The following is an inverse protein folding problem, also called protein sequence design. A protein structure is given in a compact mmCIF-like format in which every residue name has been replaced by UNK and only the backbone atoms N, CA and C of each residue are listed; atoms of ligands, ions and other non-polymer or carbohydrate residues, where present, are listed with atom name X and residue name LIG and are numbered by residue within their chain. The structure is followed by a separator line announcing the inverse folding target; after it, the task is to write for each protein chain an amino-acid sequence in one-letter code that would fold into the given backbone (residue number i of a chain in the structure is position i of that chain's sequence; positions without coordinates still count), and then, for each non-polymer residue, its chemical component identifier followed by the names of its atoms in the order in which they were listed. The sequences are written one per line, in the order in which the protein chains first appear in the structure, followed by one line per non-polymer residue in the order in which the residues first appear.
data_IF_889260339006
#
_entry.id   IF_889260339006
#
_cell.length_a   1.000
_cell.length_b   1.000
_cell.length_c   1.000
_cell.angle_alpha   90.00
_cell.angle_beta   90.00
_cell.angle_gamma   90.00
#
_symmetry.space_group_name_H-M   'P 1'
#
loop_
_entity.id
_entity.type
_entity.pdbx_description
1 polymer ?
#
# COMPACT_ATOMS: atom_id res chain seq x y z
N UNK A 1 4.14 113.09 -10.91
CA UNK A 1 2.47 113.02 -11.85
C UNK A 1 2.25 112.78 -13.00
N UNK A 2 2.21 111.51 -13.29
CA UNK A 2 1.80 111.10 -14.54
C UNK A 2 0.50 110.76 -14.94
N UNK A 3 -0.09 111.87 -15.99
CA UNK A 3 -1.83 111.86 -15.80
C UNK A 3 -2.04 110.79 -17.03
N UNK A 4 -2.52 109.77 -16.52
CA UNK A 4 -2.93 108.95 -17.58
C UNK A 4 -4.61 109.17 -17.43
N UNK A 5 -4.85 109.19 -19.01
CA UNK A 5 -6.42 108.91 -19.54
C UNK A 5 -7.38 108.26 -19.43
N UNK A 6 -8.27 108.05 -18.73
CA UNK A 6 -9.95 107.73 -18.75
C UNK A 6 -10.01 106.55 -19.51
N UNK A 7 -9.32 106.70 -21.18
CA UNK A 7 -8.94 105.23 -22.09
C UNK A 7 -8.33 104.01 -21.75
N UNK A 8 -7.10 104.69 -21.15
CA UNK A 8 -6.27 103.02 -21.14
C UNK A 8 -6.46 102.41 -19.93
N UNK A 9 -7.14 102.54 -18.72
CA UNK A 9 -7.70 102.00 -17.74
C UNK A 9 -8.76 100.70 -18.36
N UNK A 10 -9.81 100.98 -19.01
CA UNK A 10 -10.58 100.17 -19.59
C UNK A 10 -10.11 99.11 -20.44
N UNK A 11 -8.94 98.97 -21.01
CA UNK A 11 -8.29 98.13 -22.04
C UNK A 11 -7.67 97.34 -21.39
N UNK A 12 -6.62 97.49 -20.05
CA UNK A 12 -6.21 97.09 -19.03
C UNK A 12 -7.13 95.59 -18.28
N UNK A 13 -8.35 96.67 -17.74
CA UNK A 13 -9.34 95.62 -17.17
C UNK A 13 -10.29 94.69 -17.76
N UNK A 14 -10.09 95.09 -19.25
CA UNK A 14 -11.17 94.16 -20.37
C UNK A 14 -9.90 92.69 -20.37
N UNK A 15 -8.57 92.93 -20.61
CA UNK A 15 -7.52 91.91 -21.04
C UNK A 15 -8.12 90.94 -19.09
N UNK A 16 -7.67 91.52 -18.21
CA UNK A 16 -7.80 90.88 -17.22
C UNK A 16 -8.68 90.11 -16.98
N UNK A 17 -10.19 90.11 -17.88
CA UNK A 17 -11.42 89.69 -16.97
C UNK A 17 -11.50 88.70 -18.15
N UNK A 18 -10.91 89.11 -19.40
CA UNK A 18 -11.23 87.80 -20.51
C UNK A 18 -9.89 86.54 -20.14
N UNK A 19 -9.12 87.18 -19.72
CA UNK A 19 -8.35 86.12 -19.11
C UNK A 19 -8.35 85.24 -17.77
N UNK A 20 -9.06 85.33 -17.00
CA UNK A 20 -9.62 84.87 -15.96
C UNK A 20 -10.81 83.78 -16.37
N UNK A 21 -12.01 84.51 -17.51
CA UNK A 21 -12.91 83.56 -17.98
C UNK A 21 -12.20 82.01 -18.66
N UNK A 22 -11.04 82.13 -19.44
CA UNK A 22 -10.60 81.01 -20.52
C UNK A 22 -9.68 80.12 -19.30
N UNK A 23 -9.38 80.33 -17.94
CA UNK A 23 -8.65 79.78 -16.91
C UNK A 23 -10.14 78.93 -16.46
N UNK A 24 -11.04 78.68 -15.85
CA UNK A 24 -12.19 78.42 -15.26
C UNK A 24 -12.95 77.60 -16.28
N UNK A 25 -12.42 77.72 -17.83
CA UNK A 25 -13.16 76.36 -18.37
C UNK A 25 -12.24 75.64 -18.75
N UNK A 26 -11.02 75.87 -18.78
CA UNK A 26 -9.52 74.61 -18.73
C UNK A 26 -9.67 73.76 -17.23
N UNK A 27 -9.37 74.57 -16.19
CA UNK A 27 -9.70 73.33 -14.99
C UNK A 27 -11.48 73.06 -14.98
N UNK A 28 -12.10 72.87 -15.28
CA UNK A 28 -13.65 72.53 -15.93
C UNK A 28 -13.34 71.03 -16.06
N UNK A 29 -12.84 71.09 -17.29
CA UNK A 29 -12.06 70.11 -18.99
C UNK A 29 -11.30 69.19 -18.33
N UNK A 30 -10.41 69.79 -17.05
CA UNK A 30 -9.17 69.27 -16.91
C UNK A 30 -9.80 68.05 -15.37
N UNK A 31 -10.40 68.16 -14.80
CA UNK A 31 -11.12 67.56 -13.76
C UNK A 31 -11.78 66.15 -14.02
N UNK A 32 -12.53 67.11 -15.29
CA UNK A 32 -13.34 65.42 -16.26
C UNK A 32 -12.49 64.37 -16.70
N UNK A 33 -11.35 64.71 -17.05
CA UNK A 33 -10.31 63.95 -17.81
C UNK A 33 -9.51 63.32 -16.94
N UNK A 34 -9.19 64.15 -15.59
CA UNK A 34 -8.77 63.33 -14.11
C UNK A 34 -9.38 61.75 -13.64
N UNK A 35 -11.20 61.83 -13.70
CA UNK A 35 -11.67 61.15 -13.39
C UNK A 35 -12.34 60.17 -14.11
N UNK A 36 -12.22 59.96 -15.56
CA UNK A 36 -12.09 59.41 -16.38
C UNK A 36 -10.92 58.74 -16.31
N UNK A 37 -9.45 58.97 -16.35
CA UNK A 37 -8.67 58.06 -16.08
C UNK A 37 -8.20 57.09 -14.53
N UNK A 38 -8.50 58.12 -14.18
CA UNK A 38 -8.92 57.17 -12.48
C UNK A 38 -9.38 56.24 -12.54
N UNK A 39 -10.91 56.29 -13.13
CA UNK A 39 -12.01 55.35 -13.39
C UNK A 39 -10.86 54.10 -13.96
N UNK A 40 -10.21 54.32 -15.27
CA UNK A 40 -10.22 53.35 -16.03
C UNK A 40 -8.85 52.57 -15.18
N UNK A 41 -8.09 53.61 -14.69
CA UNK A 41 -6.89 52.74 -13.79
C UNK A 41 -7.07 51.62 -12.86
N UNK A 42 -8.13 52.37 -11.89
CA UNK A 42 -9.30 51.34 -11.10
C UNK A 42 -9.36 50.50 -12.22
N UNK A 43 -10.10 50.21 -13.10
CA UNK A 43 -10.50 48.95 -13.46
C UNK A 43 -10.05 48.31 -14.23
N UNK A 44 -8.69 48.42 -15.11
CA UNK A 44 -7.87 48.23 -15.00
C UNK A 44 -6.81 46.97 -13.95
N UNK A 45 -6.51 47.65 -13.12
CA UNK A 45 -5.99 47.34 -11.62
C UNK A 45 -6.78 46.39 -11.07
N UNK A 46 -8.22 46.18 -11.28
CA UNK A 46 -9.37 45.15 -10.64
C UNK A 46 -9.40 44.10 -11.68
N UNK A 47 -9.47 44.32 -12.60
CA UNK A 47 -9.14 43.10 -13.72
C UNK A 47 -7.90 42.30 -13.33
N UNK A 48 -6.53 42.89 -13.51
CA UNK A 48 -5.45 42.37 -13.13
C UNK A 48 -5.65 41.52 -12.30
N UNK A 49 -5.93 42.06 -10.98
CA UNK A 49 -5.68 41.65 -9.76
C UNK A 49 -7.06 40.19 -9.94
N UNK A 50 -8.23 40.24 -10.34
CA UNK A 50 -8.87 39.23 -10.56
C UNK A 50 -8.72 38.12 -11.68
N UNK A 51 -7.35 38.97 -12.29
CA UNK A 51 -6.95 37.42 -13.72
C UNK A 51 -5.76 36.58 -12.70
N UNK A 52 -5.01 37.36 -11.54
CA UNK A 52 -4.12 36.96 -10.89
C UNK A 52 -5.10 35.83 -9.91
N UNK A 53 -5.91 36.13 -9.01
CA UNK A 53 -6.56 35.18 -8.73
C UNK A 53 -6.80 33.60 -8.88
N UNK A 54 -7.14 34.05 -10.27
CA UNK A 54 -7.75 33.17 -10.98
C UNK A 54 -7.06 31.98 -11.37
N UNK A 55 -5.43 32.58 -11.89
CA UNK A 55 -4.30 31.70 -12.63
C UNK A 55 -4.00 30.84 -11.21
N UNK A 56 -4.31 31.58 -9.49
CA UNK A 56 -2.97 30.89 -8.54
C UNK A 56 -4.62 29.90 -8.18
N UNK A 57 -5.73 30.00 -7.92
CA UNK A 57 -6.57 28.99 -7.64
C UNK A 57 -6.48 27.66 -8.95
N UNK A 58 -6.23 27.84 -9.87
CA UNK A 58 -5.85 26.70 -11.42
C UNK A 58 -4.12 26.01 -10.49
N UNK A 59 -3.37 26.72 -10.40
CA UNK A 59 -2.17 25.92 -9.43
C UNK A 59 -2.61 25.33 -8.60
N UNK A 60 -3.13 26.02 -7.32
CA UNK A 60 -3.42 25.34 -6.40
C UNK A 60 -4.10 23.37 -6.37
N UNK A 61 -5.21 23.80 -7.12
CA UNK A 61 -5.72 22.51 -7.91
C UNK A 61 -5.22 21.38 -8.10
N UNK A 62 -4.26 22.22 -8.91
CA UNK A 62 -3.21 20.87 -9.64
C UNK A 62 -2.57 20.41 -9.25
N UNK A 63 -1.77 21.31 -7.89
CA UNK A 63 -0.73 20.63 -6.91
C UNK A 63 -1.24 19.67 -5.69
N UNK A 64 -2.64 20.32 -5.70
CA UNK A 64 -3.49 19.01 -4.59
C UNK A 64 -4.20 17.92 -5.35
N UNK A 65 -4.07 17.80 -6.58
CA UNK A 65 -4.26 16.55 -7.75
C UNK A 65 -3.13 15.43 -7.56
N UNK A 66 -1.86 16.69 -7.63
CA UNK A 66 -0.55 15.64 -7.55
C UNK A 66 -0.36 15.39 -6.80
N UNK A 67 -0.54 15.84 -5.26
CA UNK A 67 0.05 15.28 -4.35
C UNK A 67 -1.19 14.20 -4.29
N UNK A 68 -2.10 14.09 -4.16
CA UNK A 68 -3.14 13.06 -3.60
C UNK A 68 -3.22 11.82 -5.00
N UNK A 69 -2.40 12.00 -5.82
CA UNK A 69 -1.89 10.58 -6.58
C UNK A 69 -0.59 10.29 -6.00
N UNK A 70 0.14 11.58 -5.51
CA UNK A 70 1.27 10.80 -5.16
C UNK A 70 1.17 10.18 -3.84
N UNK A 71 0.49 10.16 -3.20
CA UNK A 71 -0.21 9.48 -1.60
C UNK A 71 -0.51 8.13 -2.15
N UNK A 72 -1.38 8.01 -3.11
CA UNK A 72 -2.14 6.86 -3.72
C UNK A 72 -1.02 5.62 -3.92
N UNK A 73 -0.30 6.00 -4.44
CA UNK A 73 1.23 5.40 -5.49
C UNK A 73 1.65 4.77 -4.13
N UNK A 74 2.34 5.48 -3.47
CA UNK A 74 2.99 5.54 -1.77
C UNK A 74 2.26 4.69 -0.95
N UNK A 75 1.06 4.93 -0.61
CA UNK A 75 0.44 3.96 -0.03
C UNK A 75 0.13 2.09 -0.38
N UNK A 76 -0.15 2.17 -2.07
CA UNK A 76 0.26 1.12 -2.54
C UNK A 76 1.19 -0.08 -2.17
N UNK A 77 2.45 0.66 -2.49
CA UNK A 77 3.63 0.37 -2.40
C UNK A 77 4.13 -0.19 -0.98
N UNK A 78 3.75 0.33 0.28
CA UNK A 78 3.48 -0.30 1.56
C UNK A 78 2.82 -1.87 1.23
N UNK A 79 2.07 -2.46 0.58
CA UNK A 79 0.83 -3.99 1.18
C UNK A 79 1.39 -4.55 0.44
N UNK A 80 2.74 -4.78 -0.18
CA UNK A 80 3.10 -5.48 -0.93
C UNK A 80 4.23 -6.27 0.55
N UNK A 81 3.91 -6.21 1.37
CA UNK A 81 4.60 -7.52 2.64
C UNK A 81 4.36 -8.95 2.13
N UNK A 82 5.38 -9.10 1.11
CA UNK A 82 5.03 -10.64 0.91
C UNK A 82 5.40 -11.33 2.49
N UNK A 83 4.76 -12.43 2.90
CA UNK A 83 4.42 -13.86 3.65
C UNK A 83 5.35 -14.79 3.13
N UNK A 84 6.66 -14.82 3.85
CA UNK A 84 7.97 -15.52 3.63
C UNK A 84 7.76 -16.92 3.82
N UNK A 85 7.33 -17.90 2.98
CA UNK A 85 7.23 -19.10 3.56
C UNK A 85 8.62 -19.62 3.06
N UNK A 86 9.38 -20.48 3.32
CA UNK A 86 10.64 -21.34 3.04
C UNK A 86 10.06 -22.75 2.94
N UNK A 87 10.10 -23.34 1.55
CA UNK A 87 10.00 -24.54 1.27
C UNK A 87 11.61 -25.14 0.54
N UNK A 88 12.02 -26.04 1.40
CA UNK A 88 13.28 -26.53 0.69
C UNK A 88 12.69 -28.41 0.35
N UNK A 89 13.53 -28.65 -0.86
CA UNK A 89 12.96 -30.09 -1.36
C UNK A 89 14.46 -30.75 -1.37
N UNK A 90 14.49 -31.85 -0.63
CA UNK A 90 16.19 -31.97 -1.06
C UNK A 90 16.33 -33.22 -1.92
N UNK A 91 14.97 -33.95 -2.01
CA UNK A 91 14.92 -35.08 -2.79
C UNK A 91 13.54 -35.41 -3.48
N UNK A 92 13.64 -35.97 -4.61
CA UNK A 92 12.48 -36.29 -5.38
C UNK A 92 11.12 -37.05 -4.82
N UNK A 93 10.14 -36.67 -4.68
CA UNK A 93 9.23 -37.68 -4.18
C UNK A 93 8.52 -38.78 -4.92
N UNK A 94 8.92 -39.51 -4.44
CA UNK A 94 8.24 -41.72 -5.00
C UNK A 94 6.53 -41.46 -4.72
N UNK A 95 6.02 -40.76 -6.00
CA UNK A 95 4.41 -41.33 -6.29
C UNK A 95 3.55 -42.10 -5.92
N UNK A 96 4.87 -43.15 -6.44
CA UNK A 96 4.20 -44.76 -6.52
C UNK A 96 3.86 -45.54 -5.23
N UNK A 97 4.52 -44.84 -3.66
CA UNK A 97 3.98 -45.69 -2.59
C UNK A 97 3.70 -44.38 -1.69
N UNK A 98 1.96 -44.10 -1.79
CA UNK A 98 1.39 -43.06 -1.08
C UNK A 98 0.90 -42.89 0.16
N UNK A 99 1.78 -44.27 1.11
CA UNK A 99 1.67 -44.51 3.10
C UNK A 99 2.40 -43.39 3.22
N UNK A 100 1.73 -42.84 4.56
CA UNK A 100 2.61 -41.77 5.15
C UNK A 100 2.00 -41.70 6.63
N UNK A 101 2.93 -41.99 7.69
CA UNK A 101 2.90 -41.78 9.10
C UNK A 101 2.75 -40.45 9.81
N UNK A 102 1.48 -39.84 10.42
CA UNK A 102 1.25 -38.94 10.18
C UNK A 102 0.53 -38.55 12.21
N UNK A 103 1.28 -37.60 12.94
CA UNK A 103 0.97 -37.24 14.55
C UNK A 103 -0.54 -37.24 14.53
N UNK A 104 -1.03 -38.07 15.64
CA UNK A 104 -1.98 -38.00 16.14
C UNK A 104 -3.23 -36.75 16.59
N UNK A 105 -4.26 -37.27 16.28
CA UNK A 105 -5.16 -35.82 16.77
C UNK A 105 -6.00 -35.09 15.06
N UNK A 106 -7.07 -34.92 15.13
CA UNK A 106 -7.67 -34.26 14.10
C UNK A 106 -8.12 -32.56 13.96
N UNK A 107 -7.54 -31.76 14.87
CA UNK A 107 -7.83 -30.18 15.12
C UNK A 107 -6.50 -29.64 14.17
N UNK A 108 -6.62 -28.64 13.94
CA UNK A 108 -5.68 -27.53 13.81
C UNK A 108 -5.06 -28.01 12.34
N UNK A 109 -4.09 -27.28 12.26
CA UNK A 109 -2.97 -27.64 10.53
C UNK A 109 -3.22 -28.98 10.40
N UNK A 110 -3.02 -29.99 11.26
CA UNK A 110 -2.90 -31.35 11.38
C UNK A 110 -4.36 -31.67 10.89
N UNK A 111 -4.87 -31.73 11.16
CA UNK A 111 -6.10 -31.82 10.85
C UNK A 111 -6.49 -31.79 9.37
N UNK A 112 -6.23 -30.73 8.99
CA UNK A 112 -6.28 -30.12 7.55
C UNK A 112 -5.35 -30.94 6.65
N UNK A 113 -4.03 -31.26 6.99
CA UNK A 113 -3.06 -32.11 6.32
C UNK A 113 -3.58 -33.43 6.10
N UNK A 114 -4.14 -33.57 7.05
CA UNK A 114 -4.23 -35.20 6.68
C UNK A 114 -5.95 -35.32 6.30
N UNK A 115 -6.68 -34.36 6.22
CA UNK A 115 -8.05 -34.37 5.35
C UNK A 115 -7.01 -34.13 3.84
N UNK A 116 -6.71 -33.14 3.44
CA UNK A 116 -5.74 -33.08 2.21
C UNK A 116 -4.91 -33.99 1.54
N UNK A 117 -4.28 -34.72 2.28
CA UNK A 117 -3.67 -35.89 2.25
C UNK A 117 -4.84 -36.95 1.74
N UNK A 118 -5.61 -37.19 2.30
CA UNK A 118 -6.63 -38.54 2.48
C UNK A 118 -7.67 -38.00 1.09
N UNK A 119 -8.01 -37.08 0.69
CA UNK A 119 -8.82 -36.27 -0.12
C UNK A 119 -7.86 -36.65 -1.43
N UNK A 120 -6.41 -36.81 -1.22
CA UNK A 120 -5.33 -37.24 -2.51
C UNK A 120 -5.00 -38.89 -2.88
N UNK A 121 -5.56 -39.56 -2.04
CA UNK A 121 -5.87 -40.49 -1.83
C UNK A 121 -4.31 -41.24 -1.49
N UNK A 122 -3.60 -40.94 -0.46
CA UNK A 122 -2.61 -40.70 0.54
C UNK A 122 -2.89 -41.82 1.73
N UNK A 123 -2.70 -42.89 2.06
CA UNK A 123 -2.86 -43.89 3.29
C UNK A 123 -2.26 -43.49 4.38
N UNK A 124 -3.12 -43.03 5.25
CA UNK A 124 -2.83 -42.39 6.44
C UNK A 124 -2.57 -43.14 7.29
N UNK A 125 -1.06 -43.30 8.07
CA UNK A 125 -1.07 -44.26 9.73
C UNK A 125 -0.44 -43.29 10.70
N UNK A 126 -1.29 -43.54 11.79
CA UNK A 126 -0.98 -42.82 13.06
C UNK A 126 0.02 -43.39 13.78
N UNK A 127 1.30 -42.24 13.70
CA UNK A 127 2.11 -42.29 15.29
C UNK A 127 1.43 -43.11 16.37
N UNK A 128 1.62 -44.61 16.82
CA UNK A 128 1.15 -44.66 18.34
C UNK A 128 2.47 -44.97 19.02
N UNK A 129 3.96 -44.55 18.90
CA UNK A 129 4.74 -44.02 19.88
C UNK A 129 6.17 -44.63 19.53
N UNK A 130 7.11 -45.40 20.03
CA UNK A 130 8.90 -45.79 20.02
C UNK A 130 8.40 -47.31 20.02
N UNK A 131 9.09 -47.51 19.11
CA UNK A 131 9.75 -48.99 18.81
C UNK A 131 9.98 -49.55 19.95
N UNK A 132 8.98 -51.46 20.33
CA UNK A 132 9.37 -51.71 20.70
C UNK A 132 10.91 -52.61 21.20
N UNK A 133 11.70 -52.12 21.88
CA UNK A 133 12.69 -53.09 21.88
C UNK A 133 12.43 -54.65 22.79
N UNK A 134 11.97 -55.67 21.89
CA UNK A 134 12.00 -56.66 22.20
C UNK A 134 13.28 -57.28 22.23
N UNK A 135 13.48 -58.05 23.97
CA UNK A 135 14.65 -59.04 23.79
C UNK A 135 13.96 -60.69 23.82
N UNK A 136 14.83 -60.86 22.39
CA UNK A 136 14.32 -62.52 21.92
C UNK A 136 15.76 -62.98 22.05
N UNK A 137 15.67 -64.45 23.03
CA UNK A 137 16.75 -65.30 22.88
C UNK A 137 18.63 -64.29 22.71
N UNK A 138 18.59 -63.29 23.92
CA UNK A 138 19.81 -63.06 24.01
C UNK A 138 20.22 -61.44 22.51
N UNK A 139 19.16 -61.33 21.91
CA UNK A 139 19.30 -60.33 20.76
C UNK A 139 18.50 -59.03 21.09
N UNK A 140 19.29 -58.25 21.29
CA UNK A 140 18.05 -56.62 20.86
C UNK A 140 17.46 -56.62 19.62
N UNK A 141 16.50 -56.43 19.30
CA UNK A 141 15.75 -56.92 17.59
C UNK A 141 15.19 -55.17 18.44
N UNK A 142 15.65 -54.02 17.11
CA UNK A 142 14.56 -52.85 17.03
C UNK A 142 14.03 -52.99 15.69
N UNK A 143 12.56 -52.96 16.32
CA UNK A 143 11.36 -53.05 15.33
C UNK A 143 11.37 -51.64 15.12
N UNK A 144 11.57 -51.13 13.66
CA UNK A 144 10.70 -49.91 13.15
C UNK A 144 9.44 -50.12 13.41
N UNK A 145 8.50 -49.09 13.62
CA UNK A 145 6.98 -49.17 13.75
C UNK A 145 6.62 -48.04 12.61
N UNK A 146 7.00 -47.80 12.17
CA UNK A 146 6.98 -47.22 10.43
C UNK A 146 6.89 -47.85 9.61
N UNK A 147 5.56 -48.72 9.02
CA UNK A 147 5.97 -49.64 8.22
C UNK A 147 5.55 -48.38 6.54
N UNK A 148 5.00 -47.42 6.95
CA UNK A 148 4.97 -46.37 5.86
C UNK A 148 6.35 -45.83 4.68
N UNK A 149 6.01 -45.19 3.68
CA UNK A 149 7.14 -44.77 3.27
C UNK A 149 7.85 -44.05 3.61
N UNK A 150 6.75 -42.85 4.17
CA UNK A 150 6.84 -41.34 4.57
C UNK A 150 6.49 -41.63 5.81
N UNK A 151 7.25 -40.39 6.77
CA UNK A 151 6.89 -39.56 7.84
C UNK A 151 6.61 -38.46 7.47
N UNK A 152 5.15 -37.45 8.30
CA UNK A 152 5.20 -36.29 8.59
C UNK A 152 5.74 -36.29 10.10
N UNK A 153 6.38 -35.17 10.50
CA UNK A 153 6.57 -34.39 11.00
C UNK A 153 6.28 -32.91 11.36
N UNK A 154 5.75 -32.38 12.64
CA UNK A 154 4.84 -30.98 12.36
C UNK A 154 4.96 -30.81 13.42
N UNK A 155 5.10 -29.41 13.91
CA UNK A 155 5.52 -28.80 15.05
C UNK A 155 4.55 -27.51 14.87
N UNK A 156 3.81 -26.92 15.65
CA UNK A 156 2.67 -25.29 14.70
C UNK A 156 2.45 -24.94 16.53
N UNK A 157 2.58 -23.47 16.45
CA UNK A 157 2.26 -22.79 17.35
C UNK A 157 1.32 -21.63 16.81
N UNK A 158 -0.32 -22.00 17.26
CA UNK A 158 -0.90 -20.17 16.86
C UNK A 158 -0.11 -19.04 17.77
N UNK A 159 -0.06 -17.87 17.25
CA UNK A 159 0.09 -16.42 17.52
C UNK A 159 -0.72 -15.36 17.47
N UNK A 160 -2.04 -15.25 16.52
CA UNK A 160 -2.71 -15.12 16.16
C UNK A 160 -3.86 -14.90 15.43
N UNK A 161 -5.06 -14.13 15.04
CA UNK A 161 -6.06 -14.40 13.98
C UNK A 161 -5.74 -13.72 12.55
N UNK A 162 -6.29 -14.79 11.40
CA UNK A 162 -5.70 -14.02 10.03
C UNK A 162 -6.77 -12.56 9.91
N UNK A 163 -7.01 -12.05 8.71
CA UNK A 163 -7.80 -10.87 8.47
C UNK A 163 -9.69 -11.98 8.24
N UNK A 164 -9.38 -13.27 7.47
CA UNK A 164 -10.23 -14.18 7.54
C UNK A 164 -10.93 -15.23 8.80
N UNK A 165 -10.27 -14.69 9.96
CA UNK A 165 -10.18 -15.20 11.20
C UNK A 165 -10.15 -16.89 11.71
N UNK A 166 -9.05 -16.88 10.27
CA UNK A 166 -8.29 -18.51 10.47
C UNK A 166 -7.44 -18.24 11.53
N UNK A 167 -6.85 -19.59 12.00
CA UNK A 167 -5.58 -19.18 12.98
C UNK A 167 -4.52 -19.14 12.07
N UNK A 168 -3.76 -17.95 12.99
CA UNK A 168 -2.63 -17.41 12.25
C UNK A 168 -1.46 -18.06 13.21
N UNK A 169 -0.76 -19.19 12.19
CA UNK A 169 0.67 -20.08 13.07
C UNK A 169 2.13 -20.03 12.40
N UNK A 170 3.10 -19.97 13.71
CA UNK A 170 4.03 -20.34 13.19
C UNK A 170 3.93 -21.98 13.46
N UNK A 171 4.65 -22.11 12.20
CA UNK A 171 5.33 -23.72 11.63
C UNK A 171 6.03 -24.15 11.20
N UNK A 172 6.43 -25.97 11.51
CA UNK A 172 7.95 -26.55 10.95
C UNK A 172 7.18 -27.68 10.64
N UNK A 173 7.21 -27.92 9.71
CA UNK A 173 6.83 -29.01 8.49
C UNK A 173 7.63 -30.01 8.13
N UNK A 174 8.02 -30.93 8.32
CA UNK A 174 9.21 -32.38 7.69
C UNK A 174 8.62 -33.17 7.29
N UNK A 175 8.96 -33.54 6.49
CA UNK A 175 8.50 -35.44 5.60
C UNK A 175 9.84 -35.72 5.35
N UNK A 176 9.85 -37.12 6.10
CA UNK A 176 11.16 -37.86 5.62
C UNK A 176 10.44 -39.29 4.88
N UNK A 177 11.83 -39.86 4.50
CA UNK A 177 11.71 -40.60 3.37
C UNK A 177 11.85 -41.96 4.88
N UNK A 178 11.15 -42.90 5.20
CA UNK A 178 11.24 -44.11 5.56
C UNK A 178 12.39 -44.85 5.47
N UNK A 179 12.52 -45.14 3.94
CA UNK A 179 13.11 -45.82 3.79
C UNK A 179 15.18 -45.32 4.19
N UNK A 180 15.07 -44.40 3.20
CA UNK A 180 16.30 -43.84 3.55
C UNK A 180 17.21 -42.81 4.31
N UNK A 181 15.78 -42.46 5.63
CA UNK A 181 16.24 -41.73 7.12
C UNK A 181 16.30 -40.34 6.51
N UNK A 182 16.07 -40.00 5.34
CA UNK A 182 16.46 -38.59 4.59
C UNK A 182 15.17 -37.58 4.69
N UNK A 183 15.52 -36.23 5.32
CA UNK A 183 14.13 -35.23 4.64
C UNK A 183 14.20 -35.08 3.22
N UNK A 184 12.55 -35.25 2.97
CA UNK A 184 12.95 -35.27 1.58
C UNK A 184 12.23 -33.46 1.42
N UNK A 185 11.26 -33.09 2.01
CA UNK A 185 10.74 -31.68 1.65
C UNK A 185 10.38 -31.31 3.27
N UNK A 186 11.11 -29.57 3.38
CA UNK A 186 10.80 -29.01 4.90
C UNK A 186 10.29 -27.77 4.46
N UNK A 187 9.29 -27.48 5.26
CA UNK A 187 8.36 -26.14 5.04
C UNK A 187 8.50 -25.91 6.62
N UNK A 188 9.04 -24.61 6.38
CA UNK A 188 8.89 -23.47 7.69
C UNK A 188 8.30 -22.08 7.45
N UNK A 189 7.66 -21.37 8.88
CA UNK A 189 7.59 -19.39 8.24
C UNK A 189 6.04 -19.64 8.79
N UNK A 190 5.31 -18.75 8.86
CA UNK A 190 4.23 -17.98 9.47
C UNK A 190 3.29 -17.73 8.33
N UNK A 191 1.82 -18.25 8.51
CA UNK A 191 0.72 -17.95 7.81
C UNK A 191 -0.82 -18.71 8.45
N UNK A 192 -1.86 -18.47 8.09
CA UNK A 192 -2.94 -18.83 7.88
C UNK A 192 -2.93 -20.54 7.67
N UNK A 193 -3.72 -20.94 8.54
CA UNK A 193 -3.42 -22.55 8.59
C UNK A 193 -4.37 -23.27 7.47
N UNK A 194 -5.14 -22.82 6.89
CA UNK A 194 -5.89 -23.68 5.49
C UNK A 194 -4.59 -23.29 4.59
N UNK A 195 -3.89 -22.37 4.93
CA UNK A 195 -3.08 -21.86 3.37
C UNK A 195 -1.69 -22.34 3.75
N UNK A 196 -1.43 -22.80 4.92
CA UNK A 196 -0.19 -23.51 5.11
C UNK A 196 0.07 -24.73 4.66
N UNK A 197 -1.59 -25.51 4.70
CA UNK A 197 -1.69 -26.55 4.73
C UNK A 197 -1.93 -27.15 3.01
N UNK A 198 -2.49 -25.95 2.57
CA UNK A 198 -2.72 -26.31 0.88
C UNK A 198 -1.47 -25.83 0.24
N UNK A 199 -0.34 -24.63 1.10
CA UNK A 199 1.15 -25.02 0.50
C UNK A 199 1.68 -26.07 0.72
N UNK A 200 1.76 -26.57 1.65
CA UNK A 200 2.53 -27.88 1.97
C UNK A 200 2.09 -29.38 0.83
N UNK A 201 0.58 -29.32 0.72
CA UNK A 201 -0.12 -30.35 -0.03
C UNK A 201 0.33 -30.23 -1.59
N UNK A 202 0.51 -28.98 -1.51
CA UNK A 202 0.47 -28.75 -3.38
C UNK A 202 1.98 -29.29 -3.33
N UNK A 203 2.92 -28.75 -2.70
CA UNK A 203 4.48 -28.99 -2.82
C UNK A 203 5.00 -30.53 -2.74
N UNK A 204 3.98 -31.50 -2.50
CA UNK A 204 4.15 -33.15 -2.50
C UNK A 204 3.28 -33.77 -3.48
N UNK A 205 2.29 -32.78 -3.84
CA UNK A 205 1.37 -33.69 -5.47
C UNK A 205 2.39 -33.28 -6.43
N UNK A 206 3.09 -32.28 -6.61
CA UNK A 206 3.59 -32.32 -7.93
C UNK A 206 4.38 -33.22 -8.41
#
# INVERSE_FOLDING_TARGET
MINMSRGQFYFTLWCIITWTGAFAEMEAQAHSTMSIIVALVLYLHNRHVEKQEAEQRKRDHEDRRRNSKLSIVLATLLITACTTTNIQQYTALDTTDKTITVPAGGSGLKGEIKKMLSDNGWELVVYTGPDVIESKNNRIEKFGTFKTRYQLALTTRQFDQCFNLDPAIRYDISLIDNKTGSEVITMEGRGCEKDVAREFTNAILK
#
